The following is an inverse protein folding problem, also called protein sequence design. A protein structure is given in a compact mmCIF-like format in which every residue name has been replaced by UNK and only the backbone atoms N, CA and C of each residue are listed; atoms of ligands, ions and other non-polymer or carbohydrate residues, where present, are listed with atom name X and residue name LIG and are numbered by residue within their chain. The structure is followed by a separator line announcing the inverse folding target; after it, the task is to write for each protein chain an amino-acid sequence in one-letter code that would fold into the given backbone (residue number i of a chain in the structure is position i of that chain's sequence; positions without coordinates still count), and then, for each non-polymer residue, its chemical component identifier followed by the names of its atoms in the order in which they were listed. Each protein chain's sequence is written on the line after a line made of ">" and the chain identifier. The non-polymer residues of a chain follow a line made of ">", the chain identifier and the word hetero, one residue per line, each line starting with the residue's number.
data_IF_351065176229
#
_entry.id   IF_351065176229
#
_cell.length_a   1.000
_cell.length_b   1.000
_cell.length_c   1.000
_cell.angle_alpha   90.00
_cell.angle_beta   90.00
_cell.angle_gamma   90.00
#
_symmetry.space_group_name_H-M   'P 1'
#
loop_
_entity.id
_entity.type
_entity.pdbx_description
1 polymer ?
#
# COMPACT_ATOMS: atom_id res chain seq x y z
N UNK A 1 -13.01 57.81 24.52
CA UNK A 1 -12.20 58.64 23.72
C UNK A 1 -10.99 58.84 24.90
N UNK A 2 -9.88 57.73 24.97
CA UNK A 2 -8.96 58.02 23.93
C UNK A 2 -7.53 58.18 24.70
N UNK A 3 -6.60 57.14 24.61
CA UNK A 3 -5.96 56.22 23.75
C UNK A 3 -4.88 55.80 24.65
N UNK A 4 -4.39 54.67 24.58
CA UNK A 4 -3.17 54.08 24.83
C UNK A 4 -1.94 54.64 24.40
N UNK A 5 -0.85 53.82 25.23
CA UNK A 5 0.04 53.72 24.37
C UNK A 5 1.62 53.80 25.22
N UNK A 6 1.91 52.51 25.12
CA UNK A 6 4.16 52.01 25.06
C UNK A 6 4.51 52.69 26.24
N UNK A 7 5.14 50.91 26.67
CA UNK A 7 6.50 51.09 26.68
C UNK A 7 7.16 51.21 27.50
N UNK A 8 8.16 51.23 28.62
CA UNK A 8 9.51 50.40 28.51
C UNK A 8 9.28 50.12 29.48
N UNK A 9 10.16 49.35 30.26
CA UNK A 9 11.75 48.72 29.90
C UNK A 9 12.57 47.90 30.76
N UNK A 10 13.46 47.20 29.92
CA UNK A 10 14.37 46.37 29.96
C UNK A 10 15.32 46.11 31.63
N UNK A 11 15.19 45.42 32.21
CA UNK A 11 16.21 44.92 33.10
C UNK A 11 16.45 43.78 33.70
N UNK A 12 17.81 42.74 32.71
CA UNK A 12 18.66 42.78 33.35
C UNK A 12 19.15 42.55 34.82
N UNK A 13 19.38 41.64 34.78
CA UNK A 13 19.79 40.79 36.63
C UNK A 13 21.29 41.32 36.60
N UNK A 14 21.38 41.97 38.03
CA UNK A 14 22.86 42.12 38.30
C UNK A 14 22.99 41.60 39.79
N UNK A 15 23.87 41.27 40.92
CA UNK A 15 23.76 40.31 41.68
C UNK A 15 24.22 40.89 43.27
N UNK A 16 23.93 39.42 43.94
CA UNK A 16 24.36 39.42 45.28
C UNK A 16 23.24 39.92 46.15
N UNK A 17 22.67 38.64 47.22
CA UNK A 17 23.57 38.18 48.38
C UNK A 17 23.24 36.89 48.70
N UNK A 18 24.04 36.28 49.17
CA UNK A 18 24.31 34.59 49.14
C UNK A 18 23.30 34.13 50.19
N UNK A 19 22.27 32.95 49.39
CA UNK A 19 21.42 31.66 49.61
C UNK A 19 21.26 31.15 48.35
N UNK A 20 21.51 29.67 48.15
CA UNK A 20 20.85 29.07 46.41
C UNK A 20 19.75 29.39 46.50
N UNK A 21 19.62 30.56 45.68
CA UNK A 21 17.77 31.25 45.10
C UNK A 21 17.33 30.13 44.16
N UNK A 22 16.15 29.57 44.46
CA UNK A 22 15.13 29.38 43.65
C UNK A 22 14.06 30.51 43.99
N UNK A 23 14.42 31.84 42.79
CA UNK A 23 13.52 33.03 42.79
C UNK A 23 11.46 32.46 42.48
N UNK A 24 11.11 32.11 43.62
CA UNK A 24 9.50 32.49 43.95
C UNK A 24 8.90 33.59 43.67
N UNK A 25 8.47 34.01 42.50
CA UNK A 25 8.09 35.37 42.23
C UNK A 25 6.12 35.40 42.97
N UNK A 26 6.22 35.83 43.80
CA UNK A 26 4.81 36.44 44.42
C UNK A 26 3.90 37.32 44.20
N UNK A 27 3.13 36.36 42.96
CA UNK A 27 1.98 36.83 42.27
C UNK A 27 0.99 36.95 43.17
N UNK A 28 0.68 37.97 43.62
CA UNK A 28 -0.22 38.30 44.28
C UNK A 28 -1.60 38.47 43.66
N UNK A 29 -2.43 37.48 43.75
CA UNK A 29 -4.11 37.19 43.48
C UNK A 29 -4.63 37.99 44.41
N UNK A 30 -5.23 38.82 44.11
CA UNK A 30 -6.17 39.65 44.57
C UNK A 30 -7.38 38.95 44.71
N UNK A 31 -8.32 38.47 46.12
CA UNK A 31 -9.61 37.72 45.89
C UNK A 31 -10.64 37.46 45.77
N UNK A 32 -11.09 37.09 44.23
CA UNK A 32 -11.88 36.84 43.49
C UNK A 32 -12.94 35.73 44.00
N UNK A 33 -13.58 36.25 44.86
CA UNK A 33 -14.86 35.03 45.13
C UNK A 33 -15.65 34.60 44.30
N UNK A 34 -15.67 33.05 43.83
CA UNK A 34 -16.87 33.35 42.65
C UNK A 34 -17.56 31.80 43.07
N UNK A 35 -18.80 32.49 43.46
CA UNK A 35 -19.87 31.71 43.73
C UNK A 35 -20.55 30.65 42.65
N UNK A 36 -20.19 29.55 42.99
CA UNK A 36 -21.08 28.05 41.94
C UNK A 36 -22.10 28.07 42.23
N UNK A 37 -23.54 28.72 41.25
CA UNK A 37 -24.74 28.05 41.87
C UNK A 37 -24.65 26.83 41.18
N UNK A 38 -25.16 25.82 42.46
CA UNK A 38 -25.46 24.40 42.24
C UNK A 38 -26.71 24.60 40.79
N UNK A 39 -26.67 23.84 39.58
CA UNK A 39 -27.09 23.46 38.65
C UNK A 39 -27.48 22.85 37.81
N UNK A 40 -27.68 21.51 37.31
CA UNK A 40 -27.48 20.86 36.80
C UNK A 40 -25.94 19.29 37.10
N UNK A 41 -27.38 18.73 36.72
CA UNK A 41 -26.52 17.44 36.75
C UNK A 41 -25.32 17.60 35.50
N UNK A 42 -24.47 17.42 35.61
CA UNK A 42 -23.63 17.42 33.91
C UNK A 42 -23.57 16.17 33.64
N UNK A 43 -23.96 15.48 32.83
CA UNK A 43 -23.88 14.00 32.10
C UNK A 43 -23.19 14.37 30.84
N UNK A 44 -22.13 14.28 31.31
CA UNK A 44 -21.08 13.58 30.24
C UNK A 44 -21.34 12.41 29.33
N UNK A 45 -21.84 12.47 27.80
CA UNK A 45 -22.18 11.66 27.32
C UNK A 45 -21.13 11.38 26.42
N UNK A 46 -20.15 10.59 26.53
CA UNK A 46 -18.60 10.12 25.63
C UNK A 46 -19.83 9.12 24.50
N UNK A 47 -20.55 9.84 23.63
CA UNK A 47 -20.46 9.57 21.74
C UNK A 47 -19.23 8.56 21.28
N UNK A 48 -19.70 7.37 21.81
CA UNK A 48 -18.51 6.33 21.53
C UNK A 48 -18.52 5.50 19.96
N UNK A 49 -20.33 6.53 19.67
CA UNK A 49 -20.04 5.76 18.37
C UNK A 49 -19.23 6.73 17.15
N UNK A 50 -18.39 5.84 16.60
CA UNK A 50 -17.69 6.66 15.23
C UNK A 50 -18.80 7.03 13.79
N UNK A 51 -18.32 8.37 13.46
CA UNK A 51 -19.44 8.37 12.48
C UNK A 51 -19.27 7.74 11.07
N UNK A 52 -20.24 7.58 10.56
CA UNK A 52 -20.22 6.53 8.62
C UNK A 52 -19.29 7.29 8.03
N UNK A 53 -18.24 6.89 7.22
CA UNK A 53 -17.78 7.24 5.95
C UNK A 53 -18.84 8.15 4.88
N UNK A 54 -18.62 9.27 4.68
CA UNK A 54 -19.18 9.87 3.69
C UNK A 54 -17.99 10.35 2.19
N UNK A 55 -19.24 10.31 1.03
CA UNK A 55 -18.12 10.78 0.11
C UNK A 55 -17.23 9.35 -0.50
N UNK A 56 -17.78 8.51 -0.66
CA UNK A 56 -17.53 7.30 -1.09
C UNK A 56 -17.44 7.39 -2.65
N UNK A 57 -16.86 7.33 -3.96
CA UNK A 57 -16.76 7.14 -4.79
C UNK A 57 -15.26 6.87 -5.34
N UNK A 58 -15.37 6.29 -7.05
CA UNK A 58 -14.55 5.46 -7.52
C UNK A 58 -13.42 6.29 -8.05
N UNK A 59 -12.40 6.41 -8.15
CA UNK A 59 -11.03 6.71 -8.96
C UNK A 59 -10.67 5.69 -9.95
N UNK A 60 -9.73 5.33 -10.03
CA UNK A 60 -9.02 4.87 -11.16
C UNK A 60 -9.77 3.52 -11.44
N UNK A 61 -10.14 3.14 -12.49
CA UNK A 61 -10.16 1.42 -12.98
C UNK A 61 -10.10 0.97 -13.42
N UNK A 62 -9.11 0.00 -13.48
CA UNK A 62 -8.49 -0.84 -14.52
C UNK A 62 -9.16 -2.13 -14.34
N UNK A 63 -8.60 -3.44 -14.96
CA UNK A 63 -8.76 -4.56 -14.93
C UNK A 63 -8.74 -5.42 -14.05
N UNK A 64 -8.32 -5.10 -13.44
CA UNK A 64 -7.57 -5.98 -12.30
C UNK A 64 -7.99 -5.29 -10.73
N UNK A 65 -7.71 -4.13 -10.93
CA UNK A 65 -7.71 -3.01 -9.81
C UNK A 65 -8.69 -2.17 -9.10
N UNK A 66 -9.46 -1.45 -8.42
CA UNK A 66 -10.02 0.08 -8.49
C UNK A 66 -9.96 0.59 -7.37
N UNK A 67 -9.04 2.08 -7.44
CA UNK A 67 -9.22 2.75 -6.33
C UNK A 67 -10.35 3.18 -5.98
N UNK A 68 -10.63 3.42 -4.81
CA UNK A 68 -11.55 4.18 -4.04
C UNK A 68 -11.48 5.21 -3.08
N UNK A 69 -12.07 6.14 -2.93
CA UNK A 69 -11.63 7.49 -1.83
C UNK A 69 -12.91 7.66 -1.50
N UNK A 70 -12.78 8.62 0.21
CA UNK A 70 -13.92 9.09 0.43
C UNK A 70 -13.29 10.35 1.04
N UNK A 71 -14.39 10.78 2.50
CA UNK A 71 -13.97 11.57 3.27
C UNK A 71 -13.17 11.67 4.07
N UNK A 72 -12.18 12.01 4.96
CA UNK A 72 -12.30 11.50 6.12
C UNK A 72 -12.92 12.24 7.34
N UNK A 73 -13.44 10.83 8.23
CA UNK A 73 -13.76 10.55 9.42
C UNK A 73 -12.93 11.14 10.76
N UNK A 74 -13.57 12.58 11.25
CA UNK A 74 -12.77 12.95 12.82
C UNK A 74 -12.94 11.73 13.77
N UNK A 75 -11.87 11.92 14.21
CA UNK A 75 -11.44 10.23 15.36
C UNK A 75 -10.95 9.02 14.38
N UNK A 76 -11.21 8.54 13.29
CA UNK A 76 -10.91 7.49 12.84
C UNK A 76 -9.41 7.30 12.56
N UNK A 77 -8.71 6.76 13.44
CA UNK A 77 -7.50 5.73 12.98
C UNK A 77 -7.14 5.70 11.62
N UNK A 78 -8.43 4.19 11.05
CA UNK A 78 -7.56 4.21 9.62
C UNK A 78 -9.56 3.22 9.25
N UNK A 79 -9.59 2.96 8.06
CA UNK A 79 -11.04 2.66 7.58
C UNK A 79 -10.74 0.97 7.03
N UNK A 80 -12.02 0.12 7.19
CA UNK A 80 -12.10 -1.02 6.83
C UNK A 80 -13.11 -0.44 5.53
N UNK A 81 -12.83 -1.53 4.30
CA UNK A 81 -13.32 -1.74 3.36
C UNK A 81 -13.93 -2.83 3.28
N UNK A 82 -15.13 -3.27 2.69
CA UNK A 82 -16.23 -4.36 2.28
C UNK A 82 -16.07 -4.10 0.40
N UNK A 83 -16.14 -5.46 -0.06
CA UNK A 83 -16.90 -5.55 -1.33
C UNK A 83 -18.01 -6.37 -1.28
N UNK A 84 -19.30 -6.36 -2.56
CA UNK A 84 -19.41 -7.48 -2.62
C UNK A 84 -19.87 -7.57 -4.31
N UNK A 85 -20.23 -8.95 -4.61
CA UNK A 85 -20.40 -9.38 -6.44
C UNK A 85 -21.57 -8.20 -6.39
N UNK A 86 -22.01 -7.65 -7.85
CA UNK A 86 -22.98 -7.00 -8.45
C UNK A 86 -24.50 -7.73 -7.90
N UNK A 87 -25.61 -7.23 -7.24
CA UNK A 87 -26.57 -7.50 -6.99
C UNK A 87 -26.73 -8.35 -5.27
N UNK A 88 -25.39 -8.88 -5.36
CA UNK A 88 -25.04 -9.64 -3.29
C UNK A 88 -25.88 -7.88 -2.64
N UNK A 89 -26.18 -8.66 -1.43
CA UNK A 89 -26.26 -8.24 0.03
C UNK A 89 -25.18 -8.21 0.76
N UNK A 90 -24.46 -9.18 0.64
CA UNK A 90 -23.46 -9.67 1.62
C UNK A 90 -22.04 -9.15 1.01
N UNK A 91 -21.70 -8.42 1.82
CA UNK A 91 -20.32 -7.44 2.01
C UNK A 91 -19.30 -8.19 2.36
N UNK A 92 -18.28 -8.62 2.28
CA UNK A 92 -16.84 -9.18 2.61
C UNK A 92 -16.28 -8.37 3.02
N UNK A 93 -15.21 -8.03 3.90
CA UNK A 93 -13.87 -7.51 4.11
C UNK A 93 -12.56 -7.61 3.44
N UNK A 94 -12.60 -7.02 2.76
CA UNK A 94 -11.19 -6.56 1.43
C UNK A 94 -10.03 -6.37 1.89
N UNK A 95 -9.97 -5.34 3.07
CA UNK A 95 -8.55 -4.91 3.42
C UNK A 95 -8.84 -3.70 4.10
N UNK A 96 -8.04 -2.97 5.04
CA UNK A 96 -7.60 -2.09 5.61
C UNK A 96 -6.95 -0.41 4.91
N UNK A 97 -7.60 0.44 4.93
CA UNK A 97 -6.81 1.79 4.56
C UNK A 97 -5.59 2.07 4.70
N UNK A 98 -4.25 2.67 4.71
CA UNK A 98 -3.15 2.96 5.94
C UNK A 98 -3.81 4.17 6.52
N UNK A 99 -2.86 4.22 8.01
CA UNK A 99 -2.98 4.96 9.24
C UNK A 99 -3.68 6.43 8.60
N UNK A 100 -4.70 6.93 9.35
CA UNK A 100 -5.31 8.69 8.22
C UNK A 100 -5.34 8.51 6.89
N UNK A 101 -5.17 8.04 6.38
CA UNK A 101 -5.80 7.47 4.65
C UNK A 101 -7.09 7.40 4.30
N UNK A 102 -7.59 8.19 3.72
CA UNK A 102 -8.72 8.47 3.38
C UNK A 102 -8.92 7.37 2.09
N UNK A 103 -8.30 6.44 1.66
CA UNK A 103 -8.35 5.83 -0.22
C UNK A 103 -7.97 4.37 -0.18
N UNK A 104 -8.19 3.58 -0.72
CA UNK A 104 -8.02 2.29 -0.54
C UNK A 104 -7.48 1.64 -2.02
N UNK A 105 -7.09 1.05 -2.57
CA UNK A 105 -7.10 0.06 -3.93
C UNK A 105 -7.15 -1.17 -4.16
N UNK A 106 -8.13 -1.77 -4.25
CA UNK A 106 -8.63 -2.82 -4.39
C UNK A 106 -7.92 -3.76 -6.25
N UNK A 107 -6.93 -4.45 -5.55
CA UNK A 107 -6.12 -5.10 -6.18
C UNK A 107 -6.76 -6.49 -6.85
N UNK A 108 -7.85 -6.99 -6.08
CA UNK A 108 -7.99 -8.31 -6.13
C UNK A 108 -9.50 -8.89 -6.97
N UNK A 109 -9.65 -8.04 -7.80
CA UNK A 109 -10.55 -7.95 -8.80
C UNK A 109 -10.88 -8.75 -9.96
N UNK A 110 -11.81 -9.45 -10.29
CA UNK A 110 -11.88 -9.69 -12.40
C UNK A 110 -12.11 -8.90 -13.07
N UNK A 111 -11.64 -8.62 -14.54
CA UNK A 111 -11.98 -8.51 -15.35
C UNK A 111 -13.81 -8.01 -15.64
N UNK A 112 -13.62 -7.14 -16.55
CA UNK A 112 -15.15 -7.16 -16.83
C UNK A 112 -16.31 -7.62 -15.91
N UNK A 113 -16.07 -7.18 -14.63
CA UNK A 113 -16.62 -7.43 -13.21
C UNK A 113 -17.25 -6.63 -12.65
N UNK A 114 -18.41 -6.50 -12.54
CA UNK A 114 -19.21 -5.64 -11.34
C UNK A 114 -19.25 -5.67 -10.13
N UNK A 115 -18.63 -4.78 -9.43
CA UNK A 115 -18.58 -5.04 -7.93
C UNK A 115 -19.27 -3.91 -7.00
N UNK A 116 -19.91 -3.96 -5.94
CA UNK A 116 -20.08 -3.12 -4.62
C UNK A 116 -19.47 -2.70 -3.39
N UNK A 117 -18.94 -1.48 -3.66
CA UNK A 117 -17.95 -1.30 -2.57
C UNK A 117 -18.51 -0.35 -1.36
N UNK A 118 -18.85 -0.95 0.22
CA UNK A 118 -19.16 -0.14 1.24
C UNK A 118 -17.23 0.75 1.93
N UNK A 119 -17.74 1.53 3.20
CA UNK A 119 -16.25 1.83 3.64
C UNK A 119 -16.71 1.74 5.16
N UNK A 120 -16.31 1.40 6.70
CA UNK A 120 -16.54 2.16 7.60
C UNK A 120 -15.18 2.53 8.25
N UNK A 121 -15.19 3.46 9.80
CA UNK A 121 -14.35 4.13 9.69
C UNK A 121 -13.86 3.45 10.80
N UNK A 122 -12.68 3.30 11.61
CA UNK A 122 -11.79 2.57 12.67
C UNK A 122 -11.58 3.59 13.13
N UNK A 123 -11.72 3.17 14.74
CA UNK A 123 -11.03 4.15 15.55
C UNK A 123 -9.74 2.71 16.41
N UNK A 124 -8.57 2.99 16.54
CA UNK A 124 -7.87 1.77 17.88
C UNK A 124 -7.04 3.15 19.00
N UNK A 125 -7.67 2.29 20.12
CA UNK A 125 -7.43 3.09 20.94
C UNK A 125 -5.38 2.64 21.10
N UNK A 126 -4.99 3.47 22.53
CA UNK A 126 -3.40 3.11 23.03
C UNK A 126 -3.38 1.80 23.22
N UNK A 127 -4.12 0.96 23.79
CA UNK A 127 -4.74 -0.42 24.19
C UNK A 127 -4.71 -1.50 23.55
N UNK A 128 -4.99 -0.96 22.14
CA UNK A 128 -5.06 -2.01 21.13
C UNK A 128 -6.75 -2.41 20.81
N UNK A 129 -7.49 -1.67 21.48
CA UNK A 129 -9.05 -1.80 20.96
C UNK A 129 -9.78 -1.42 19.84
N UNK A 130 -10.24 -2.11 19.27
CA UNK A 130 -11.11 -1.44 17.80
C UNK A 130 -12.17 -0.84 18.25
N UNK A 131 -12.99 0.23 17.66
CA UNK A 131 -14.46 0.42 17.29
C UNK A 131 -14.57 0.87 16.21
N UNK A 132 -15.73 0.54 15.16
CA UNK A 132 -16.07 0.10 13.99
C UNK A 132 -17.18 1.07 13.92
N UNK A 133 -17.42 1.90 12.66
CA UNK A 133 -19.30 2.45 12.38
C UNK A 133 -19.69 1.48 11.82
N UNK A 134 -20.59 1.90 11.72
CA UNK A 134 -21.63 1.21 10.48
C UNK A 134 -20.95 1.28 9.04
N UNK A 135 -21.48 0.91 8.50
CA UNK A 135 -20.72 0.78 6.86
C UNK A 135 -21.78 2.23 5.73
N UNK A 136 -20.88 2.35 5.04
CA UNK A 136 -21.11 3.44 4.47
C UNK A 136 -22.69 2.93 3.08
N UNK A 137 -23.25 4.26 2.25
CA UNK A 137 -23.65 4.09 1.24
C UNK A 137 -22.64 3.17 0.80
N UNK A 138 -23.01 2.45 -0.82
CA UNK A 138 -21.97 1.64 -1.81
C UNK A 138 -22.14 2.57 -2.94
N UNK A 139 -21.16 2.41 -3.66
CA UNK A 139 -20.83 2.61 -4.88
C UNK A 139 -20.59 1.53 -5.72
N UNK A 140 -21.34 1.56 -7.03
CA UNK A 140 -20.86 0.27 -7.88
C UNK A 140 -19.74 0.83 -9.00
N UNK A 141 -19.05 -0.18 -9.48
CA UNK A 141 -18.26 0.15 -10.35
C UNK A 141 -18.15 -1.44 -11.59
N UNK A 142 -17.74 -1.06 -12.62
CA UNK A 142 -17.62 -2.37 -13.62
C UNK A 142 -16.01 -2.35 -13.40
N UNK A 143 -15.21 -3.35 -13.44
CA UNK A 143 -13.87 -3.21 -13.32
C UNK A 143 -13.77 -3.28 -15.18
N UNK A 144 -12.63 -3.03 -15.74
CA UNK A 144 -12.33 -2.61 -17.08
C UNK A 144 -11.99 -3.63 -17.53
N UNK A 145 -12.43 -3.86 -18.84
CA UNK A 145 -12.14 -5.17 -19.54
C UNK A 145 -10.37 -5.29 -19.86
N UNK A 146 -10.42 -6.30 -19.41
CA UNK A 146 -8.68 -6.66 -20.18
C UNK A 146 -8.23 -5.99 -21.52
N UNK A 147 -7.18 -5.53 -21.52
CA UNK A 147 -6.45 -5.27 -22.48
C UNK A 147 -6.80 -5.37 -23.86
N UNK A 148 -6.90 -5.35 -24.98
CA UNK A 148 -7.69 -6.25 -26.34
C UNK A 148 -6.53 -6.66 -26.62
N UNK A 149 -5.01 -6.36 -26.29
CA UNK A 149 -4.01 -6.44 -26.92
C UNK A 149 -3.77 -8.21 -26.20
N UNK A 150 -4.38 -8.35 -25.29
CA UNK A 150 -3.97 -10.17 -24.63
C UNK A 150 -4.81 -10.93 -25.17
N UNK A 151 -3.77 -12.29 -25.29
CA UNK A 151 -4.88 -13.49 -26.03
C UNK A 151 -5.69 -13.91 -24.36
N UNK A 152 -6.81 -14.22 -24.85
CA UNK A 152 -7.76 -15.22 -24.02
C UNK A 152 -7.07 -15.87 -23.32
N UNK A 153 -7.87 -15.78 -21.74
CA UNK A 153 -7.22 -16.71 -20.69
C UNK A 153 -6.56 -18.36 -21.34
N UNK A 154 -5.55 -18.24 -21.21
CA UNK A 154 -4.36 -19.66 -21.96
C UNK A 154 -5.06 -20.79 -20.76
N UNK A 155 -5.21 -21.82 -21.88
CA UNK A 155 -6.14 -23.07 -21.31
C UNK A 155 -4.96 -24.10 -21.06
N UNK A 156 -4.07 -23.32 -20.75
CA UNK A 156 -2.99 -23.99 -20.57
C UNK A 156 -1.72 -23.28 -19.57
N UNK A 157 -1.25 -23.18 -18.53
CA UNK A 157 -0.24 -22.68 -17.88
C UNK A 157 1.22 -23.73 -18.42
N UNK A 158 2.25 -22.67 -18.78
CA UNK A 158 3.45 -23.07 -18.94
C UNK A 158 4.20 -23.31 -17.52
N UNK A 159 3.97 -22.15 -17.01
CA UNK A 159 4.60 -21.74 -15.64
C UNK A 159 2.97 -21.17 -14.88
N UNK A 160 2.44 -21.36 -13.82
CA UNK A 160 1.84 -21.52 -12.62
C UNK A 160 2.00 -21.62 -11.14
N UNK A 161 3.29 -20.43 -10.90
CA UNK A 161 3.38 -20.84 -8.86
C UNK A 161 2.82 -20.18 -8.70
N UNK A 162 2.20 -20.53 -7.58
CA UNK A 162 1.22 -18.88 -6.30
C UNK A 162 2.16 -19.01 -4.90
N UNK A 163 3.57 -20.43 -4.81
CA UNK A 163 4.45 -20.45 -4.05
C UNK A 163 3.96 -20.64 -2.51
N UNK A 164 2.38 -20.89 -2.38
CA UNK A 164 1.74 -20.73 -1.32
C UNK A 164 1.74 -22.46 -0.69
N UNK A 165 2.12 -23.19 -1.21
CA UNK A 165 2.14 -24.63 -0.86
C UNK A 165 3.90 -24.99 -0.34
N UNK A 166 4.53 -23.68 -0.48
CA UNK A 166 6.16 -24.09 0.19
C UNK A 166 6.57 -23.30 1.55
N UNK A 167 7.75 -24.36 2.14
CA UNK A 167 8.18 -23.92 3.00
C UNK A 167 8.80 -21.86 3.50
N UNK A 168 8.18 -21.80 4.30
CA UNK A 168 8.75 -20.10 4.62
C UNK A 168 10.25 -20.33 5.22
N UNK A 169 11.52 -19.46 4.47
CA UNK A 169 12.13 -19.21 4.78
C UNK A 169 13.08 -19.76 3.78
N UNK A 170 12.69 -21.01 3.04
CA UNK A 170 13.17 -21.69 2.04
C UNK A 170 13.36 -20.92 0.99
N UNK A 171 14.17 -21.86 -0.07
CA UNK A 171 14.39 -21.60 -1.71
C UNK A 171 12.93 -21.69 -2.10
N UNK A 172 12.36 -21.01 -3.14
CA UNK A 172 10.95 -21.63 -3.70
C UNK A 172 11.35 -22.75 -4.59
N UNK A 173 10.20 -23.51 -4.39
CA UNK A 173 10.44 -25.21 -5.12
C UNK A 173 9.90 -24.91 -6.44
N UNK A 174 11.10 -25.69 -7.43
CA UNK A 174 10.89 -25.54 -8.53
C UNK A 174 11.72 -24.69 -9.65
N UNK A 175 12.36 -23.64 -8.55
CA UNK A 175 13.30 -22.60 -9.64
C UNK A 175 14.56 -22.57 -8.55
N UNK A 176 15.15 -22.28 -9.21
CA UNK A 176 17.06 -22.06 -9.46
C UNK A 176 17.51 -20.82 -8.80
N UNK A 177 17.55 -20.63 -7.84
CA UNK A 177 18.12 -19.20 -7.15
C UNK A 177 19.36 -19.18 -7.47
N UNK A 178 19.67 -18.26 -7.72
CA UNK A 178 21.06 -17.21 -7.47
C UNK A 178 21.17 -16.35 -6.21
N UNK A 179 22.19 -16.86 -5.42
CA UNK A 179 22.25 -15.91 -4.46
C UNK A 179 23.70 -15.85 -3.81
N UNK A 180 24.43 -15.66 -5.11
CA UNK A 180 26.05 -15.04 -5.08
C UNK A 180 25.88 -13.24 -5.10
N UNK A 181 24.29 -12.72 -4.77
CA UNK A 181 24.50 -11.49 -4.56
C UNK A 181 23.64 -11.02 -3.32
N UNK A 182 22.74 -11.96 -2.48
CA UNK A 182 22.21 -11.91 -1.29
C UNK A 182 21.13 -12.87 -1.26
N UNK A 183 20.06 -12.83 -1.15
CA UNK A 183 18.97 -14.32 -0.70
C UNK A 183 17.81 -14.45 -1.18
N UNK A 184 17.02 -16.07 -1.79
CA UNK A 184 15.85 -15.80 -2.44
C UNK A 184 15.30 -16.77 -1.98
N UNK A 185 13.97 -16.04 -0.93
CA UNK A 185 13.06 -17.09 -0.19
C UNK A 185 11.70 -16.69 -0.14
N UNK A 186 11.13 -17.73 0.38
CA UNK A 186 9.94 -17.65 0.40
C UNK A 186 9.27 -16.84 1.33
N UNK A 187 8.17 -15.94 1.59
CA UNK A 187 7.95 -15.19 2.28
C UNK A 187 6.75 -14.99 3.04
N UNK A 188 5.79 -15.37 4.01
CA UNK A 188 4.58 -14.77 4.86
C UNK A 188 3.57 -13.59 4.19
N UNK A 189 4.07 -13.34 2.81
CA UNK A 189 3.74 -11.67 2.30
C UNK A 189 3.09 -11.78 1.65
N UNK A 190 1.62 -11.39 1.28
CA UNK A 190 1.22 -10.37 2.22
C UNK A 190 0.47 -11.03 3.44
N UNK A 191 0.36 -12.43 3.80
CA UNK A 191 -0.36 -12.94 4.61
C UNK A 191 0.29 -14.79 4.29
N UNK A 192 0.72 -15.61 5.38
CA UNK A 192 0.58 -16.91 5.93
C UNK A 192 0.02 -17.80 4.63
N UNK A 193 -1.03 -17.79 4.03
CA UNK A 193 -2.01 -18.27 3.54
C UNK A 193 -1.30 -18.11 1.73
N UNK A 194 -1.21 -16.61 1.58
CA UNK A 194 -0.53 -16.02 0.25
C UNK A 194 0.87 -15.49 0.13
N UNK A 195 1.99 -16.74 -0.04
CA UNK A 195 3.36 -16.70 -0.27
C UNK A 195 3.43 -15.93 -0.98
N UNK A 196 4.88 -15.65 -0.93
CA UNK A 196 5.59 -14.98 -2.20
C UNK A 196 7.42 -15.14 -1.81
N UNK A 197 7.87 -15.21 -3.38
CA UNK A 197 9.23 -14.87 -3.20
C UNK A 197 10.14 -13.67 -2.95
N UNK A 198 10.43 -13.36 -1.68
CA UNK A 198 11.72 -12.39 -1.77
C UNK A 198 12.69 -12.56 -1.80
N UNK A 199 13.40 -11.70 -3.11
CA UNK A 199 14.41 -11.38 -3.53
C UNK A 199 15.28 -10.58 -2.89
N UNK A 200 16.10 -10.68 -2.15
CA UNK A 200 16.99 -9.59 -1.50
C UNK A 200 18.32 -9.68 -2.09
N UNK A 201 18.95 -8.18 -2.57
CA UNK A 201 20.03 -7.86 -2.97
C UNK A 201 20.55 -7.34 -2.07
N UNK A 202 22.12 -8.24 -1.22
CA UNK A 202 23.13 -7.28 -0.68
C UNK A 202 24.17 -6.98 -0.93
N UNK A 203 24.84 -7.55 -1.76
CA UNK A 203 25.67 -7.12 -2.46
C UNK A 203 26.10 -6.18 -3.86
N UNK A 204 26.86 -5.15 -3.85
CA UNK A 204 27.25 -4.00 -4.77
C UNK A 204 27.35 -4.31 -6.34
N UNK A 205 28.01 -6.15 -6.44
CA UNK A 205 28.77 -6.60 -7.33
C UNK A 205 28.14 -7.61 -8.13
N UNK A 206 27.81 -8.63 -7.44
CA UNK A 206 26.75 -9.53 -7.58
C UNK A 206 24.99 -9.57 -7.46
N UNK A 207 24.31 -10.15 -8.55
CA UNK A 207 23.18 -10.34 -8.56
C UNK A 207 22.12 -11.17 -7.43
N UNK A 208 20.82 -10.96 -6.98
CA UNK A 208 20.05 -12.08 -6.75
C UNK A 208 19.26 -12.38 -7.46
N UNK A 209 18.65 -13.62 -7.74
CA UNK A 209 18.12 -13.84 -8.63
C UNK A 209 17.28 -15.22 -8.66
N UNK A 210 15.75 -15.32 -9.14
CA UNK A 210 15.48 -16.81 -9.12
C UNK A 210 14.94 -17.62 -10.44
N UNK A 211 15.36 -18.17 -11.33
CA UNK A 211 15.08 -18.56 -12.59
C UNK A 211 13.69 -19.84 -12.66
N UNK A 212 12.98 -19.71 -13.36
CA UNK A 212 12.78 -21.03 -13.82
C UNK A 212 13.09 -21.58 -15.12
N UNK A 213 12.99 -22.67 -15.50
CA UNK A 213 13.38 -22.91 -17.25
C UNK A 213 12.17 -23.99 -17.42
N UNK A 214 11.82 -23.94 -18.60
CA UNK A 214 10.62 -24.44 -19.35
C UNK A 214 10.84 -24.37 -20.65
N UNK A 215 9.90 -25.96 -21.20
CA UNK A 215 10.29 -25.55 -23.05
C UNK A 215 9.92 -24.93 -23.24
N UNK A 216 11.07 -24.61 -24.95
CA UNK A 216 10.76 -23.08 -25.91
C UNK A 216 9.12 -23.18 -26.42
N UNK A 217 9.01 -22.33 -25.61
CA UNK A 217 7.30 -21.45 -26.53
C UNK A 217 7.18 -20.77 -27.83
N UNK A 218 6.19 -21.36 -28.46
CA UNK A 218 6.40 -20.16 -29.87
C UNK A 218 4.65 -19.51 -29.88
N UNK A 219 4.34 -18.78 -30.58
CA UNK A 219 3.30 -18.02 -31.02
C UNK A 219 3.11 -16.79 -29.80
N UNK A 220 1.82 -15.74 -29.32
CA UNK A 220 1.48 -15.36 -28.60
C UNK A 220 2.05 -15.36 -26.85
N UNK A 221 2.93 -14.95 -26.46
CA UNK A 221 3.61 -15.57 -25.13
C UNK A 221 2.80 -14.35 -24.23
N UNK A 222 2.14 -14.60 -23.56
CA UNK A 222 1.89 -13.93 -22.10
C UNK A 222 2.10 -14.21 -20.66
N UNK A 223 2.76 -12.79 -20.01
CA UNK A 223 3.27 -13.49 -18.50
C UNK A 223 2.66 -12.47 -17.98
N UNK A 224 1.94 -12.55 -16.82
CA UNK A 224 1.51 -12.20 -15.38
C UNK A 224 2.29 -12.55 -13.96
N UNK A 225 2.61 -11.51 -13.39
CA UNK A 225 3.38 -11.48 -12.82
C UNK A 225 2.57 -10.59 -11.37
N UNK A 226 2.49 -11.05 -9.69
CA UNK A 226 2.00 -9.41 -8.77
C UNK A 226 3.16 -9.55 -8.34
N UNK A 227 3.74 -8.35 -8.02
CA UNK A 227 5.12 -7.94 -7.44
C UNK A 227 4.83 -6.42 -7.13
N UNK A 228 6.41 -6.67 -5.98
CA UNK A 228 5.51 -5.37 -4.98
C UNK A 228 7.24 -5.09 -4.72
N UNK A 229 7.90 -4.22 -4.12
CA UNK A 229 9.22 -3.75 -4.12
C UNK A 229 8.91 -2.72 -3.00
N UNK A 230 9.88 -2.98 -1.84
CA UNK A 230 10.16 -1.24 -0.42
C UNK A 230 10.91 -0.27 -1.23
N UNK A 231 11.80 -0.54 -1.98
CA UNK A 231 12.29 0.97 -2.61
C UNK A 231 12.45 1.92 -3.81
N UNK A 232 12.23 2.69 -4.03
CA UNK A 232 11.81 3.72 -4.97
C UNK A 232 13.20 4.24 -5.95
N UNK A 233 14.43 3.23 -5.57
CA UNK A 233 15.31 3.96 -6.73
C UNK A 233 16.42 2.34 -6.97
N UNK A 234 16.89 2.64 -8.32
CA UNK A 234 17.45 1.20 -8.80
C UNK A 234 16.68 0.72 -8.96
N UNK A 235 17.58 -0.53 -10.09
CA UNK A 235 16.21 -1.33 -11.31
C UNK A 235 16.21 -2.69 -10.82
N UNK A 236 15.13 -2.70 -10.96
CA UNK A 236 14.75 -4.64 -10.40
C UNK A 236 13.65 -5.02 -11.76
N UNK A 237 14.43 -6.33 -12.32
CA UNK A 237 13.79 -6.77 -13.48
C UNK A 237 12.51 -7.92 -13.22
N UNK A 238 11.34 -7.66 -13.51
CA UNK A 238 10.27 -8.46 -13.53
C UNK A 238 9.76 -8.76 -14.58
N UNK A 239 9.34 -10.12 -15.27
CA UNK A 239 10.61 -10.76 -15.51
C UNK A 239 11.91 -10.19 -16.43
N UNK A 240 12.89 -11.01 -16.52
CA UNK A 240 13.43 -11.38 -17.79
C UNK A 240 13.04 -12.20 -18.79
N UNK A 241 13.00 -11.84 -20.04
CA UNK A 241 12.70 -12.48 -21.02
C UNK A 241 13.92 -12.78 -21.99
N UNK A 242 14.42 -14.48 -22.45
CA UNK A 242 15.38 -14.97 -22.73
C UNK A 242 15.15 -15.68 -24.40
N UNK A 243 15.70 -15.42 -25.28
CA UNK A 243 15.31 -16.47 -26.30
C UNK A 243 16.72 -17.68 -26.08
N UNK A 244 16.04 -19.02 -27.06
CA UNK A 244 17.09 -19.86 -27.35
C UNK A 244 18.63 -19.65 -27.14
N UNK A 245 19.12 -18.46 -27.18
CA UNK A 245 20.57 -18.42 -27.27
C UNK A 245 21.09 -17.82 -25.72
N UNK A 246 19.88 -17.23 -24.95
CA UNK A 246 20.45 -17.06 -23.98
C UNK A 246 20.77 -15.03 -24.01
N UNK A 247 20.14 -14.80 -24.99
CA UNK A 247 20.12 -13.44 -25.12
C UNK A 247 18.58 -12.62 -24.33
N UNK A 248 18.69 -11.43 -23.44
CA UNK A 248 17.68 -11.11 -23.25
C UNK A 248 17.22 -10.06 -24.27
N UNK A 249 15.73 -10.25 -24.10
CA UNK A 249 14.89 -10.06 -25.38
C UNK A 249 13.72 -8.88 -24.95
N UNK A 250 13.71 -9.08 -23.62
CA UNK A 250 12.22 -8.52 -23.50
C UNK A 250 12.38 -8.34 -21.48
N UNK A 251 12.12 -6.92 -20.58
CA UNK A 251 11.78 -7.29 -19.32
C UNK A 251 10.99 -6.21 -18.99
N UNK A 252 10.56 -6.24 -17.80
CA UNK A 252 9.68 -5.03 -17.28
C UNK A 252 10.54 -4.85 -15.86
N UNK A 253 10.46 -3.89 -15.32
CA UNK A 253 11.29 -3.23 -14.73
C UNK A 253 10.58 -2.39 -13.35
N UNK A 254 11.02 -2.26 -11.96
CA UNK A 254 10.84 -0.82 -11.53
C UNK A 254 12.11 -0.64 -11.51
N UNK A 255 12.26 0.83 -11.96
CA UNK A 255 12.96 1.75 -12.68
C UNK A 255 13.28 3.32 -11.94
N UNK A 256 14.11 3.50 -10.86
CA UNK A 256 14.55 4.92 -10.36
C UNK A 256 12.03 5.35 -10.51
N UNK A 257 11.91 4.95 -9.44
CA UNK A 257 10.45 5.41 -9.14
C UNK A 257 8.95 5.36 -10.32
N UNK A 258 9.75 4.57 -11.30
CA UNK A 258 8.81 3.90 -12.81
C UNK A 258 9.11 3.07 -12.48
N UNK A 259 7.86 2.52 -13.88
CA UNK A 259 7.56 1.05 -14.11
C UNK A 259 8.14 1.54 -15.51
N UNK A 260 8.72 0.60 -15.56
CA UNK A 260 9.86 0.50 -17.70
C UNK A 260 9.37 -0.88 -17.98
N UNK A 261 9.50 -0.49 -19.33
CA UNK A 261 10.02 -2.04 -19.96
C UNK A 261 11.23 -1.45 -20.48
N UNK A 262 11.86 -3.17 -21.02
CA UNK A 262 13.33 -2.84 -21.94
C UNK A 262 12.71 -3.38 -23.05
N UNK A 263 12.73 -3.57 -23.88
CA UNK A 263 12.68 -3.71 -25.67
C UNK A 263 14.59 -3.37 -26.09
N UNK A 264 14.95 -4.72 -26.68
CA UNK A 264 16.24 -4.54 -27.32
C UNK A 264 17.21 -3.98 -26.66
N UNK A 265 17.47 -3.89 -25.21
CA UNK A 265 18.59 -3.67 -24.67
C UNK A 265 18.06 -1.91 -23.92
N UNK A 266 17.00 -1.27 -24.29
CA UNK A 266 16.59 -0.47 -24.40
C UNK A 266 15.88 -0.29 -23.28
N UNK A 267 15.68 0.46 -21.98
CA UNK A 267 14.54 1.12 -20.96
C UNK A 267 13.90 2.07 -21.44
N UNK A 268 12.77 1.98 -21.24
CA UNK A 268 11.61 2.87 -21.18
C UNK A 268 10.27 3.47 -20.42
N UNK A 269 10.50 4.30 -19.38
CA UNK A 269 9.52 4.18 -18.38
C UNK A 269 8.11 4.75 -18.88
N UNK A 270 7.35 4.08 -18.14
CA UNK A 270 5.79 3.46 -18.53
C UNK A 270 4.94 4.56 -17.84
N UNK A 271 4.99 4.35 -16.09
CA UNK A 271 4.61 5.23 -15.33
C UNK A 271 4.90 4.97 -14.08
N UNK A 272 4.89 5.89 -13.12
CA UNK A 272 5.29 5.73 -11.55
C UNK A 272 5.13 5.00 -10.49
N UNK A 273 5.61 4.47 -9.55
CA UNK A 273 5.13 3.50 -8.83
C UNK A 273 5.38 3.80 -7.32
N UNK A 274 4.59 3.95 -6.29
CA UNK A 274 4.82 3.88 -4.85
C UNK A 274 5.44 2.36 -4.58
N UNK A 275 6.30 2.62 -3.67
CA UNK A 275 6.62 1.41 -2.85
C UNK A 275 5.61 1.00 -1.91
N UNK A 276 5.89 -0.16 -1.46
CA UNK A 276 5.26 -0.92 -0.61
C UNK A 276 3.88 -1.59 -1.03
N UNK A 277 3.61 -1.22 -2.48
CA UNK A 277 2.35 -1.51 -3.22
C UNK A 277 2.54 -2.68 -3.95
N UNK A 278 1.60 -3.24 -4.12
CA UNK A 278 1.43 -4.86 -5.01
C UNK A 278 1.06 -3.96 -6.58
N UNK A 279 1.85 -4.59 -7.64
CA UNK A 279 1.28 -4.59 -8.98
C UNK A 279 0.91 -5.72 -9.70
N UNK A 280 0.05 -5.89 -10.48
CA UNK A 280 -0.27 -6.71 -11.24
C UNK A 280 0.79 -6.26 -12.82
N UNK A 281 1.55 -7.10 -13.36
CA UNK A 281 2.39 -7.06 -13.77
C UNK A 281 2.14 -7.99 -15.29
N UNK A 282 1.63 -7.16 -16.63
CA UNK A 282 1.06 -8.00 -17.22
C UNK A 282 1.63 -7.42 -19.15
N UNK A 283 1.63 -8.89 -19.41
CA UNK A 283 2.59 -8.59 -20.85
C UNK A 283 2.62 -9.40 -21.92
N UNK A 284 2.33 -8.88 -23.12
CA UNK A 284 2.30 -9.83 -24.35
C UNK A 284 3.36 -9.57 -25.08
N UNK A 285 3.84 -10.89 -25.55
CA UNK A 285 4.11 -10.89 -26.80
C UNK A 285 4.60 -11.44 -27.92
N UNK A 286 5.41 -11.42 -28.92
CA UNK A 286 4.79 -12.37 -29.97
C UNK A 286 6.00 -12.77 -30.34
N UNK A 287 6.98 -13.80 -29.77
CA UNK A 287 8.14 -14.25 -30.42
C UNK A 287 7.94 -15.61 -31.05
N UNK A 288 9.70 -15.64 -31.65
CA UNK A 288 10.15 -16.85 -32.13
C UNK A 288 10.67 -17.12 -31.11
N UNK A 289 10.82 -18.60 -30.80
CA UNK A 289 10.99 -19.47 -29.76
C UNK A 289 11.83 -18.83 -28.31
N UNK A 290 11.39 -19.02 -27.18
CA UNK A 290 12.16 -18.45 -26.04
C UNK A 290 11.81 -19.14 -24.24
N UNK A 291 12.90 -19.17 -23.31
CA UNK A 291 12.82 -19.06 -22.16
C UNK A 291 12.56 -17.93 -21.47
N UNK A 292 11.76 -17.74 -19.93
CA UNK A 292 11.99 -16.83 -19.24
C UNK A 292 13.24 -17.02 -17.93
N UNK A 293 13.23 -15.91 -17.13
CA UNK A 293 14.29 -15.73 -15.91
C UNK A 293 13.69 -14.78 -15.62
N UNK A 294 13.95 -14.58 -13.55
CA UNK A 294 13.32 -13.13 -13.36
C UNK A 294 14.87 -12.92 -11.96
N UNK A 295 15.45 -11.71 -12.32
CA UNK A 295 16.46 -11.08 -12.05
C UNK A 295 16.29 -9.92 -11.16
#
# INVERSE_FOLDING_TARGET
>A
MGDDKNDEDENLCTPFDQGTDHCEYDVQLLPIEYMVKAAGTTTVIVDTSLPVPQGLSVGTVRSTSVALTWTTVSGATKYSIYRADAGSTQFNYVGQSQPGIATYIDNNISPSTTYDYKVSSVFVDTGGQASESPQSTKVTVTSAAPPANFPTSATGYTVNDNFNGNTTGAAPSGWNPNTSGGTVTVQEVPFPTDKSVKIYKSSTSNDAAATKLFSSLSGKVTVEAKVKTTENSGVRYIPNIYDNNGNKIASVAFSNGNIAYNKNGTLTNIDPYVADKWYISKWCWIPLPIRMTYS
#
